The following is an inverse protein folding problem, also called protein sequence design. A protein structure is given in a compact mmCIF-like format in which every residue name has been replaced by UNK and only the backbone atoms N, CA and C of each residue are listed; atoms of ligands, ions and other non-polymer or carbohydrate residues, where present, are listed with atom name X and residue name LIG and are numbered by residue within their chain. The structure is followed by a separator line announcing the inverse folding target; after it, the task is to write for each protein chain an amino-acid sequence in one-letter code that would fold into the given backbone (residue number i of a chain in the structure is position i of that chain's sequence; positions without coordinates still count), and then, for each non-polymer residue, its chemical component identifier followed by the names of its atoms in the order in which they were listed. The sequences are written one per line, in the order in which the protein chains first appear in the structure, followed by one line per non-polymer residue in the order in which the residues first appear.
data_IF_621867285348
#
_entry.id   IF_621867285348
#
_cell.length_a   1.000
_cell.length_b   1.000
_cell.length_c   1.000
_cell.angle_alpha   90.00
_cell.angle_beta   90.00
_cell.angle_gamma   90.00
#
_symmetry.space_group_name_H-M   'P 1'
#
loop_
_entity.id
_entity.type
_entity.pdbx_description
1 polymer ?
#
# COMPACT_ATOMS: atom_id res chain seq x y z
N UNK A 1 15.24 2.66 -28.43
CA UNK A 1 16.55 3.60 -28.46
C UNK A 1 18.20 2.96 -28.29
N UNK A 2 18.15 2.14 -27.31
CA UNK A 2 19.92 1.46 -27.33
C UNK A 2 20.26 1.88 -28.28
N UNK A 3 19.88 0.67 -29.83
CA UNK A 3 20.34 0.70 -30.72
C UNK A 3 21.17 1.70 -31.51
N UNK A 4 20.54 3.20 -31.31
CA UNK A 4 20.55 4.66 -32.16
C UNK A 4 21.64 5.02 -31.59
N UNK A 5 21.85 5.13 -30.30
CA UNK A 5 22.93 5.93 -29.20
C UNK A 5 23.94 4.57 -29.78
N UNK A 6 23.78 3.15 -29.39
CA UNK A 6 24.97 2.93 -30.15
C UNK A 6 26.03 2.85 -31.39
N UNK A 7 25.08 3.19 -32.48
CA UNK A 7 25.47 3.62 -33.67
C UNK A 7 26.33 5.36 -33.63
N UNK A 8 25.47 5.99 -33.13
CA UNK A 8 25.92 7.31 -32.67
C UNK A 8 27.09 7.12 -31.94
N UNK A 9 27.41 6.24 -31.15
CA UNK A 9 28.76 6.69 -30.71
C UNK A 9 29.93 5.94 -31.27
N UNK A 10 29.73 5.15 -32.38
CA UNK A 10 30.61 4.56 -33.14
C UNK A 10 31.18 5.96 -34.41
N UNK A 11 30.02 6.11 -34.88
CA UNK A 11 30.21 7.18 -36.06
C UNK A 11 30.94 8.78 -35.21
N UNK A 12 31.02 8.86 -33.86
CA UNK A 12 31.84 10.03 -33.66
C UNK A 12 32.82 9.50 -33.23
N UNK A 13 33.33 8.50 -32.57
CA UNK A 13 34.01 7.60 -32.53
C UNK A 13 35.09 8.07 -34.50
N UNK A 14 34.93 7.38 -34.97
CA UNK A 14 35.40 7.39 -36.03
C UNK A 14 36.23 8.99 -36.91
N UNK A 15 34.68 10.15 -36.43
CA UNK A 15 35.08 11.54 -36.83
C UNK A 15 36.23 11.40 -35.65
N UNK A 16 36.28 11.85 -34.16
CA UNK A 16 37.33 11.88 -33.51
C UNK A 16 38.68 11.59 -34.18
N UNK A 17 39.01 10.02 -34.49
CA UNK A 17 40.10 9.46 -35.24
C UNK A 17 40.45 10.09 -36.26
N UNK A 18 39.28 10.10 -37.28
CA UNK A 18 39.49 11.51 -38.38
C UNK A 18 40.60 12.38 -38.39
N UNK A 19 40.21 13.44 -37.11
CA UNK A 19 40.43 14.55 -36.84
C UNK A 19 41.89 14.34 -36.04
N UNK A 20 42.54 13.57 -35.68
CA UNK A 20 43.38 13.30 -34.83
C UNK A 20 44.41 13.53 -36.28
N UNK A 21 43.99 12.58 -37.84
CA UNK A 21 44.62 12.18 -38.59
C UNK A 21 45.17 13.99 -39.49
N UNK A 22 44.44 14.80 -39.30
CA UNK A 22 44.33 15.98 -39.43
C UNK A 22 45.18 17.13 -38.51
N UNK A 23 45.20 17.38 -37.55
CA UNK A 23 45.87 17.25 -36.74
C UNK A 23 45.90 17.18 -35.02
N UNK A 24 47.12 17.16 -34.31
CA UNK A 24 46.69 16.47 -32.47
C UNK A 24 45.90 17.32 -31.99
N UNK A 25 45.99 19.05 -32.48
CA UNK A 25 45.13 19.65 -31.85
C UNK A 25 43.62 19.74 -31.58
N UNK A 26 43.02 19.55 -33.32
CA UNK A 26 42.08 19.41 -33.28
C UNK A 26 41.55 17.84 -32.71
N UNK A 27 42.09 16.99 -33.07
CA UNK A 27 41.52 15.74 -32.48
C UNK A 27 41.31 15.69 -30.96
N UNK A 28 42.39 16.58 -30.04
CA UNK A 28 41.92 17.13 -28.34
C UNK A 28 40.81 17.74 -28.22
N UNK A 29 40.36 19.01 -29.13
CA UNK A 29 39.46 19.70 -28.77
C UNK A 29 37.69 19.15 -28.86
N UNK A 30 37.69 17.78 -30.18
CA UNK A 30 36.74 17.31 -30.54
C UNK A 30 36.65 16.41 -29.33
N UNK A 31 37.45 16.03 -28.58
CA UNK A 31 37.08 15.16 -27.10
C UNK A 31 36.88 15.74 -25.96
N UNK A 32 36.94 17.00 -25.54
CA UNK A 32 36.85 17.61 -25.06
C UNK A 32 35.51 18.28 -25.01
N UNK A 33 35.13 19.00 -26.69
CA UNK A 33 33.72 18.72 -26.97
C UNK A 33 32.54 17.92 -26.18
N UNK A 34 32.88 16.51 -27.10
CA UNK A 34 32.46 15.22 -26.82
C UNK A 34 31.95 15.07 -25.32
N UNK A 35 33.10 15.11 -24.60
CA UNK A 35 32.86 15.02 -22.65
C UNK A 35 32.29 16.28 -22.31
N UNK A 36 32.39 17.39 -22.99
CA UNK A 36 31.41 18.51 -22.11
C UNK A 36 29.73 18.06 -22.60
N UNK A 37 29.46 17.79 -23.66
CA UNK A 37 28.23 17.39 -23.82
C UNK A 37 27.55 16.07 -23.50
N UNK A 38 28.22 15.48 -23.17
CA UNK A 38 28.28 13.85 -22.41
C UNK A 38 27.24 14.72 -20.98
N UNK A 39 28.73 15.00 -19.89
CA UNK A 39 28.37 16.20 -18.68
C UNK A 39 27.03 16.70 -18.78
N UNK A 40 26.68 17.50 -20.09
CA UNK A 40 25.85 18.42 -19.95
C UNK A 40 24.39 17.71 -20.19
N UNK A 41 24.70 16.78 -20.79
CA UNK A 41 23.48 15.91 -21.32
C UNK A 41 22.79 14.60 -20.17
N UNK A 42 23.53 14.54 -19.03
CA UNK A 42 23.50 13.60 -17.79
C UNK A 42 22.55 14.85 -17.01
N UNK A 43 23.54 15.81 -16.53
CA UNK A 43 22.90 16.89 -15.88
C UNK A 43 21.60 17.29 -16.09
N UNK A 44 21.29 17.68 -17.25
CA UNK A 44 19.90 18.09 -17.51
C UNK A 44 18.92 17.10 -17.72
N UNK A 45 19.76 15.85 -17.52
CA UNK A 45 18.44 14.83 -17.47
C UNK A 45 18.59 14.74 -15.70
N UNK A 46 19.33 14.75 -14.81
CA UNK A 46 18.97 14.53 -13.83
C UNK A 46 18.04 16.15 -13.03
N UNK A 47 18.49 17.51 -13.84
CA UNK A 47 17.09 18.54 -13.50
C UNK A 47 15.96 18.31 -14.13
N UNK A 48 15.72 17.61 -14.90
CA UNK A 48 14.46 17.67 -15.38
C UNK A 48 13.47 16.08 -14.64
N UNK A 49 14.19 15.07 -14.21
CA UNK A 49 13.57 14.45 -13.20
C UNK A 49 13.28 15.16 -11.79
N UNK A 50 14.15 16.33 -11.53
CA UNK A 50 14.40 16.87 -10.32
C UNK A 50 13.25 17.83 -10.07
N UNK A 51 12.89 18.38 -11.62
CA UNK A 51 11.71 19.29 -11.82
C UNK A 51 10.33 18.30 -11.50
N UNK A 52 10.17 17.11 -12.17
CA UNK A 52 9.34 16.42 -11.59
C UNK A 52 8.71 15.97 -10.66
N UNK A 53 10.01 15.80 -9.67
CA UNK A 53 9.85 15.31 -8.08
C UNK A 53 9.40 16.87 -7.30
N UNK A 54 9.75 17.86 -8.20
CA UNK A 54 9.17 19.15 -6.97
C UNK A 54 7.30 19.64 -7.54
N UNK A 55 7.39 19.04 -8.90
CA UNK A 55 5.92 19.65 -9.30
C UNK A 55 5.12 18.30 -8.53
N UNK A 56 5.53 17.13 -8.55
CA UNK A 56 4.49 16.45 -7.56
C UNK A 56 4.32 16.48 -6.40
N UNK A 57 5.46 17.25 -5.81
CA UNK A 57 5.40 17.84 -4.04
C UNK A 57 4.45 18.65 -4.01
N UNK A 58 4.22 19.81 -4.94
CA UNK A 58 3.50 20.90 -5.20
C UNK A 58 1.86 20.31 -5.00
N UNK A 59 1.95 19.17 -5.98
CA UNK A 59 0.50 18.44 -6.39
C UNK A 59 -0.04 17.79 -5.01
N UNK A 60 0.86 17.11 -4.28
CA UNK A 60 0.65 16.46 -3.35
C UNK A 60 0.53 17.31 -2.03
N UNK A 61 0.84 18.51 -2.12
CA UNK A 61 0.25 19.45 -0.92
C UNK A 61 -0.64 19.93 -1.29
N UNK A 62 -1.11 20.55 -2.50
CA UNK A 62 -2.45 20.46 -2.70
C UNK A 62 -3.55 19.79 -2.66
N UNK A 63 -3.28 18.81 -3.02
CA UNK A 63 -4.15 17.93 -2.95
C UNK A 63 -4.18 17.22 -1.27
N UNK A 64 -3.55 17.37 -0.42
CA UNK A 64 -3.82 17.26 0.96
C UNK A 64 -4.49 18.22 1.54
N UNK A 65 -4.51 19.18 1.12
CA UNK A 65 -5.39 20.33 1.76
C UNK A 65 -7.07 20.46 1.28
N UNK A 66 -7.37 18.99 0.25
CA UNK A 66 -8.87 18.92 -0.14
C UNK A 66 -8.96 17.78 0.62
N UNK A 67 -8.23 16.97 1.30
CA UNK A 67 -8.45 15.48 2.31
C UNK A 67 -9.16 16.68 3.55
N UNK A 68 -10.47 15.83 4.35
CA UNK A 68 -10.48 16.61 5.13
C UNK A 68 -10.31 16.41 6.34
N UNK A 69 -9.63 17.76 6.52
CA UNK A 69 -8.32 18.41 8.34
C UNK A 69 -8.36 17.16 8.74
N UNK A 70 -7.70 16.00 8.11
CA UNK A 70 -6.64 14.83 7.94
C UNK A 70 -5.35 15.25 8.88
N UNK A 71 -5.44 14.90 10.62
CA UNK A 71 -3.84 14.91 11.60
C UNK A 71 -3.08 14.48 10.68
N UNK A 72 -1.99 14.43 10.12
CA UNK A 72 -0.70 13.94 9.45
C UNK A 72 0.21 13.50 11.22
N UNK A 73 -0.27 12.60 11.70
CA UNK A 73 0.56 11.68 12.60
C UNK A 73 1.91 11.19 11.97
N UNK A 74 1.29 10.59 10.70
CA UNK A 74 2.83 9.87 10.22
C UNK A 74 2.45 9.90 8.61
N UNK A 75 3.39 9.53 8.02
CA UNK A 75 3.67 9.69 6.20
C UNK A 75 4.24 8.78 5.32
N UNK A 76 3.54 8.38 4.41
CA UNK A 76 5.07 7.71 3.46
C UNK A 76 4.45 8.59 2.51
N UNK A 77 5.69 8.72 1.31
CA UNK A 77 5.40 9.28 0.21
C UNK A 77 6.39 8.53 -0.64
N UNK A 78 5.92 7.93 -2.00
CA UNK A 78 6.64 6.96 -2.68
C UNK A 78 7.42 7.81 -3.23
N UNK A 79 9.14 7.05 -3.52
CA UNK A 79 9.76 7.39 -4.08
C UNK A 79 9.84 8.93 -5.56
N UNK A 80 8.21 8.18 -6.10
CA UNK A 80 8.64 9.74 -7.52
C UNK A 80 7.63 10.60 -6.69
N UNK A 81 7.31 10.60 -5.44
CA UNK A 81 6.38 11.17 -5.00
C UNK A 81 5.04 11.57 -5.32
N UNK A 82 4.39 10.42 -5.98
CA UNK A 82 3.17 10.72 -6.59
C UNK A 82 1.96 9.32 -5.63
N UNK A 83 2.37 8.83 -4.82
CA UNK A 83 1.61 8.78 -4.20
C UNK A 83 2.10 8.77 -2.49
N UNK A 84 0.98 9.32 -1.39
CA UNK A 84 1.11 9.33 -0.39
C UNK A 84 0.26 8.95 0.28
N UNK A 85 0.26 8.19 1.48
CA UNK A 85 -0.30 7.45 2.53
C UNK A 85 0.04 8.26 3.72
N UNK A 86 -0.96 8.46 4.45
CA UNK A 86 -1.09 10.07 5.80
C UNK A 86 -1.69 8.51 6.84
N UNK A 87 -1.07 8.70 7.83
CA UNK A 87 -1.75 8.54 9.43
C UNK A 87 -2.46 9.56 10.28
N UNK A 88 -3.78 9.61 10.65
CA UNK A 88 -3.63 10.42 11.59
C UNK A 88 -4.52 9.03 12.45
N UNK A 89 -4.05 9.04 13.72
CA UNK A 89 -4.22 8.38 14.75
C UNK A 89 -5.32 8.81 15.57
N UNK A 90 -5.69 9.93 16.06
CA UNK A 90 -6.39 10.35 16.93
C UNK A 90 -7.38 10.59 16.43
N UNK A 91 -7.62 11.08 15.18
CA UNK A 91 -9.32 10.82 14.59
C UNK A 91 -9.54 9.03 13.61
N UNK A 92 -8.25 8.50 13.79
CA UNK A 92 -8.87 7.30 13.09
C UNK A 92 -9.21 6.59 11.87
N UNK A 93 -8.23 7.49 11.09
CA UNK A 93 -8.06 7.57 9.76
C UNK A 93 -7.11 7.25 8.90
N UNK A 94 -7.02 6.84 7.90
CA UNK A 94 -5.89 7.07 6.73
C UNK A 94 -6.29 8.05 5.81
N UNK A 95 -5.65 8.29 4.88
CA UNK A 95 -5.65 9.45 3.25
C UNK A 95 -4.45 8.40 2.60
N UNK A 96 -5.89 8.71 1.64
CA UNK A 96 -4.54 8.17 0.54
C UNK A 96 -4.44 9.08 -1.43
N UNK A 97 -3.51 9.54 -1.43
CA UNK A 97 -3.53 10.29 -2.34
C UNK A 97 -2.67 9.43 -3.42
N UNK A 98 -3.09 9.68 -4.57
CA UNK A 98 -2.51 8.99 -5.98
C UNK A 98 -2.27 10.16 -7.13
N UNK A 99 -1.13 10.92 -7.52
CA UNK A 99 -1.27 11.72 -8.30
C UNK A 99 -1.75 10.73 -9.75
N UNK A 100 -1.27 9.97 -10.17
CA UNK A 100 -0.84 9.67 -11.47
C UNK A 100 -2.56 9.16 -12.18
N UNK A 101 -3.79 8.91 -10.78
CA UNK A 101 -4.95 9.29 -11.02
C UNK A 101 -5.85 10.01 -10.66
N UNK A 102 -5.41 11.21 -10.04
CA UNK A 102 -5.92 12.29 -9.50
C UNK A 102 -6.99 12.27 -8.61
N UNK A 103 -6.57 11.23 -7.45
CA UNK A 103 -7.25 10.85 -6.75
C UNK A 103 -6.89 10.97 -5.19
N UNK A 104 -7.93 11.75 -4.25
CA UNK A 104 -7.67 11.75 -2.39
C UNK A 104 -8.38 10.76 -1.50
N UNK A 105 -8.62 10.13 -1.12
CA UNK A 105 -9.06 9.14 -0.61
C UNK A 105 -8.86 9.31 0.91
N UNK A 106 -10.00 9.52 1.76
CA UNK A 106 -10.14 9.30 3.38
C UNK A 106 -11.11 8.23 3.64
N UNK A 107 -10.64 7.45 4.41
CA UNK A 107 -10.98 6.13 5.02
C UNK A 107 -10.69 6.12 6.85
N UNK A 108 -12.30 5.65 7.67
CA UNK A 108 -11.49 5.85 8.70
C UNK A 108 -11.33 4.12 8.94
N UNK A 109 -10.49 3.99 10.53
CA UNK A 109 -9.96 2.59 10.48
C UNK A 109 -11.03 1.23 10.07
N UNK A 110 -12.41 1.43 10.71
CA UNK A 110 -13.73 0.57 10.26
C UNK A 110 -13.59 -0.06 8.79
N UNK A 111 -13.32 1.00 7.64
CA UNK A 111 -13.48 0.55 6.38
C UNK A 111 -12.07 0.16 5.93
N UNK A 112 -10.91 -0.39 6.52
CA UNK A 112 -9.76 -1.28 6.25
C UNK A 112 -10.27 -2.54 6.63
N UNK A 113 -9.93 -3.51 5.82
CA UNK A 113 -10.73 -4.23 5.65
C UNK A 113 -9.41 -5.73 5.33
N UNK A 114 -8.10 -5.22 4.35
CA UNK A 114 -7.40 -6.30 5.00
C UNK A 114 -5.98 -5.05 4.35
N UNK A 115 -4.79 -5.78 4.60
CA UNK A 115 -3.44 -4.75 4.23
C UNK A 115 -2.55 -6.10 3.99
N UNK A 116 -1.70 -6.23 3.01
CA UNK A 116 -0.73 -6.91 2.44
C UNK A 116 0.31 -6.10 1.78
N UNK A 117 1.52 -6.88 2.16
CA UNK A 117 2.75 -6.43 1.54
C UNK A 117 3.02 -7.52 0.44
N UNK A 118 3.53 -7.12 -1.23
CA UNK A 118 3.24 -7.90 -2.43
C UNK A 118 4.63 -7.62 -2.30
N UNK A 119 5.56 -8.49 -2.93
CA UNK A 119 6.85 -8.80 -3.67
C UNK A 119 6.80 -9.35 -5.04
N UNK A 120 7.09 -8.65 -5.88
CA UNK A 120 7.11 -9.59 -7.18
C UNK A 120 5.70 -9.60 -7.66
N UNK A 121 4.50 -9.14 -6.72
CA UNK A 121 2.91 -9.52 -6.62
C UNK A 121 2.33 -10.91 -6.13
N UNK A 122 3.73 -11.59 -5.28
CA UNK A 122 3.52 -12.32 -4.59
C UNK A 122 3.39 -11.73 -3.06
N UNK A 123 2.05 -12.75 -2.47
CA UNK A 123 2.06 -12.46 -0.63
C UNK A 123 3.07 -12.69 0.04
N UNK A 124 3.78 -11.67 0.66
CA UNK A 124 4.89 -12.01 1.94
C UNK A 124 4.20 -11.86 3.20
N UNK A 125 3.34 -10.67 3.09
CA UNK A 125 2.74 -10.78 5.01
C UNK A 125 1.65 -10.66 4.55
N UNK A 126 -0.22 -10.41 5.37
CA UNK A 126 -1.38 -10.29 5.15
C UNK A 126 -1.88 -10.35 6.65
N UNK A 127 -2.51 -9.66 6.50
CA UNK A 127 -3.45 -9.09 7.94
C UNK A 127 -4.97 -8.40 7.45
N UNK A 128 -6.10 -9.11 8.11
CA UNK A 128 -7.28 -9.16 7.37
C UNK A 128 -8.48 -8.86 9.07
N UNK A 129 -9.46 -8.07 8.77
CA UNK A 129 -10.20 -8.18 9.92
C UNK A 129 -10.76 -9.55 9.82
N UNK A 130 -10.90 -10.09 11.37
CA UNK A 130 -11.56 -11.09 11.66
C UNK A 130 -13.12 -11.10 11.62
N UNK A 131 -13.98 -10.01 11.61
CA UNK A 131 -15.10 -10.00 11.32
C UNK A 131 -15.41 -10.52 10.11
N UNK A 132 -14.81 -10.37 8.96
CA UNK A 132 -14.90 -11.16 7.70
C UNK A 132 -14.37 -12.45 7.36
N UNK A 133 -13.34 -12.88 8.53
CA UNK A 133 -13.16 -14.13 8.21
C UNK A 133 -14.31 -15.11 8.21
N UNK A 134 -15.43 -14.93 9.17
CA UNK A 134 -16.83 -15.73 9.43
C UNK A 134 -17.31 -15.82 8.09
N UNK A 135 -17.21 -14.95 7.07
CA UNK A 135 -18.33 -14.37 6.14
C UNK A 135 -17.57 -14.20 4.84
N UNK A 136 -17.12 -15.17 4.02
CA UNK A 136 -16.09 -14.90 3.06
C UNK A 136 -16.81 -14.21 1.86
N UNK A 137 -16.52 -12.74 1.93
CA UNK A 137 -16.70 -12.13 0.66
C UNK A 137 -16.13 -10.69 0.20
N UNK A 138 -14.89 -10.83 0.06
CA UNK A 138 -13.70 -10.19 -0.74
C UNK A 138 -13.18 -11.35 -1.59
N UNK A 139 -13.29 -10.89 -3.01
CA UNK A 139 -13.07 -12.34 -4.20
C UNK A 139 -11.45 -12.34 -4.21
N UNK A 140 -11.64 -13.07 -4.81
CA UNK A 140 -9.84 -13.32 -5.34
C UNK A 140 -8.95 -13.46 -3.99
N UNK A 141 -8.63 -14.64 -3.61
CA UNK A 141 -7.07 -14.92 -3.16
C UNK A 141 -6.46 -14.63 -4.62
N UNK A 142 -5.45 -14.00 -4.49
CA UNK A 142 -4.37 -13.78 -4.81
C UNK A 142 -3.36 -14.45 -3.70
N UNK A 143 -3.63 -15.20 -2.87
CA UNK A 143 -2.65 -16.09 -2.36
C UNK A 143 -1.90 -16.94 -3.16
N UNK A 144 -0.72 -15.55 -3.88
CA UNK A 144 0.59 -15.87 -3.92
C UNK A 144 1.41 -16.23 -2.67
N UNK A 145 1.86 -17.09 -2.23
CA UNK A 145 2.62 -17.27 -0.74
C UNK A 145 2.18 -18.25 0.52
N UNK A 146 1.34 -17.95 0.93
CA UNK A 146 0.68 -19.17 2.10
C UNK A 146 -0.58 -19.80 1.88
N UNK A 147 -0.38 -21.26 0.81
CA UNK A 147 -1.83 -21.80 1.37
C UNK A 147 -2.41 -21.88 -0.36
N UNK A 148 -2.30 -21.66 -1.03
CA UNK A 148 -3.09 -21.67 -2.33
C UNK A 148 -2.56 -23.44 -3.15
N UNK A 149 -3.24 -24.22 -2.76
CA UNK A 149 -3.21 -25.00 -3.45
C UNK A 149 -4.60 -25.20 -4.48
N UNK A 150 -4.11 -24.75 -5.69
CA UNK A 150 -4.75 -25.14 -6.93
C UNK A 150 -4.17 -25.49 -8.30
N UNK A 151 -4.03 -26.67 -8.44
CA UNK A 151 -3.29 -27.38 -9.20
C UNK A 151 -3.12 -26.77 -10.85
N UNK A 152 -2.10 -27.30 -11.07
CA UNK A 152 -1.54 -27.30 -12.72
C UNK A 152 -0.91 -26.31 -13.47
N UNK A 153 -1.06 -24.61 -12.70
CA UNK A 153 -0.46 -24.30 -13.74
C UNK A 153 1.01 -22.99 -13.17
N UNK A 154 1.23 -23.65 -12.29
CA UNK A 154 2.51 -22.69 -11.97
C UNK A 154 3.57 -23.08 -11.52
N UNK A 155 4.16 -23.84 -12.85
CA UNK A 155 5.71 -24.13 -12.90
C UNK A 155 6.47 -23.46 -13.60
N UNK A 156 6.73 -22.03 -12.32
CA UNK A 156 8.07 -21.45 -12.25
C UNK A 156 8.19 -20.98 -11.55
N UNK A 157 8.07 -21.06 -10.14
CA UNK A 157 8.15 -21.01 -8.76
C UNK A 157 9.45 -20.75 -8.41
N UNK A 158 10.30 -19.47 -9.55
CA UNK A 158 11.77 -19.32 -8.80
C UNK A 158 11.38 -18.05 -7.95
N UNK A 159 11.52 -18.45 -6.82
CA UNK A 159 11.33 -17.48 -5.52
C UNK A 159 13.02 -16.77 -6.05
N UNK A 160 13.31 -15.76 -7.28
CA UNK A 160 14.30 -14.69 -7.52
C UNK A 160 14.69 -14.49 -6.56
N UNK A 161 15.97 -14.22 -6.27
CA UNK A 161 16.86 -13.44 -5.31
C UNK A 161 16.88 -11.90 -5.29
N UNK A 162 16.13 -11.62 -7.23
CA UNK A 162 16.00 -10.42 -7.64
C UNK A 162 14.56 -9.83 -7.53
N UNK A 163 14.63 -8.79 -6.97
CA UNK A 163 13.22 -7.73 -6.32
C UNK A 163 13.06 -6.68 -7.42
N UNK A 164 11.47 -7.18 -8.28
CA UNK A 164 11.57 -5.53 -9.05
C UNK A 164 10.42 -4.89 -8.78
N UNK A 165 9.58 -5.11 -7.60
CA UNK A 165 8.67 -4.24 -6.95
C UNK A 165 8.40 -4.88 -5.29
N UNK A 166 8.24 -3.96 -4.76
CA UNK A 166 7.60 -3.74 -3.08
C UNK A 166 6.74 -3.29 -2.85
N UNK A 167 5.38 -3.69 -2.67
CA UNK A 167 3.95 -2.87 -2.62
C UNK A 167 3.50 -3.27 -1.42
N UNK A 168 2.35 -1.71 -0.74
CA UNK A 168 1.53 -2.04 0.15
C UNK A 168 0.32 -1.86 -0.64
N UNK A 169 -0.66 -3.31 -0.07
CA UNK A 169 -1.89 -3.26 -0.45
C UNK A 169 -2.78 -3.09 0.53
N UNK A 170 -4.07 -2.75 -0.14
CA UNK A 170 -5.13 -1.98 1.70
C UNK A 170 -5.87 -2.25 0.32
N UNK A 171 -6.94 -2.88 1.19
CA UNK A 171 -8.00 -3.02 0.90
C UNK A 171 -9.12 -2.51 1.49
N UNK A 172 -10.51 -1.76 0.85
CA UNK A 172 -10.90 -1.15 1.99
C UNK A 172 -12.65 -1.37 1.46
N UNK A 173 -13.40 -1.01 2.07
CA UNK A 173 -14.98 -0.93 2.24
C UNK A 173 -15.52 0.21 1.26
N UNK A 174 -15.41 0.11 -0.19
CA UNK A 174 -15.25 0.92 -0.93
C UNK A 174 -16.00 0.55 -2.64
N UNK A 175 -16.69 0.41 -2.75
CA UNK A 175 -17.28 0.21 -4.21
C UNK A 175 -16.91 0.69 -5.63
N UNK A 176 -16.41 1.48 -5.66
CA UNK A 176 -15.57 2.24 -6.24
C UNK A 176 -14.28 2.40 -6.65
N UNK A 177 -13.77 2.50 -5.17
CA UNK A 177 -12.07 2.23 -5.24
C UNK A 177 -11.73 1.07 -4.17
N UNK A 178 -12.01 -0.38 -4.51
CA UNK A 178 -11.71 -1.18 -2.79
C UNK A 178 -10.50 -0.94 -2.84
N UNK A 179 -9.30 -1.00 -3.64
CA UNK A 179 -7.98 -1.40 -4.08
C UNK A 179 -7.32 -0.24 -4.53
N UNK A 180 -6.47 -0.68 -2.82
CA UNK A 180 -5.18 0.80 -3.10
C UNK A 180 -4.09 0.17 -2.89
N UNK A 181 -3.10 0.65 -3.78
CA UNK A 181 -1.66 -0.01 -4.12
C UNK A 181 -0.62 1.56 -3.84
N UNK A 182 0.02 1.13 -2.73
CA UNK A 182 1.17 2.10 -2.37
C UNK A 182 2.30 1.85 -2.36
N UNK A 183 3.37 1.97 -3.68
CA UNK A 183 5.09 1.10 -4.14
C UNK A 183 5.52 1.81 -2.81
N UNK A 184 6.81 1.23 -2.54
CA UNK A 184 7.94 0.90 -1.54
C UNK A 184 8.81 1.28 -2.81
N UNK A 185 8.98 -0.37 -3.92
CA UNK A 185 9.72 -0.41 -4.66
C UNK A 185 9.41 -0.37 -5.71
N UNK A 186 9.54 0.20 -6.87
CA UNK A 186 9.42 -0.15 -8.53
C UNK A 186 10.35 -0.64 -9.49
N UNK A 187 10.97 -0.62 -10.19
CA UNK A 187 11.76 -0.71 -11.35
C UNK A 187 10.95 -0.29 -12.15
N UNK A 188 10.26 -0.46 -12.90
CA UNK A 188 9.47 0.20 -14.09
C UNK A 188 8.67 1.88 -13.99
N UNK A 189 8.99 2.29 -13.00
CA UNK A 189 9.27 4.25 -12.91
C UNK A 189 10.31 4.72 -13.11
N UNK A 190 11.58 3.96 -13.10
CA UNK A 190 12.58 4.52 -13.93
C UNK A 190 12.49 5.20 -15.35
N UNK A 191 11.45 6.53 -15.58
CA UNK A 191 10.76 7.54 -16.40
C UNK A 191 11.87 7.67 -17.42
N UNK A 192 13.44 7.71 -17.37
CA UNK A 192 14.10 8.32 -18.17
C UNK A 192 15.52 7.28 -18.33
N UNK A 193 15.99 6.44 -19.03
CA UNK A 193 16.72 5.83 -19.12
C UNK A 193 17.27 4.35 -18.79
N UNK A 194 15.97 3.88 -19.38
CA UNK A 194 16.52 1.77 -19.95
C UNK A 194 17.78 1.36 -18.93
N UNK A 195 17.56 1.36 -17.61
CA UNK A 195 18.23 0.11 -17.17
C UNK A 195 17.24 -0.30 -15.75
N UNK A 196 16.84 -1.51 -16.33
CA UNK A 196 15.36 -2.74 -15.34
C UNK A 196 17.09 -3.30 -14.71
N UNK A 197 17.62 -2.74 -13.26
CA UNK A 197 18.06 -3.68 -12.64
C UNK A 197 17.46 -3.54 -11.38
N UNK A 198 17.03 -5.33 -11.31
CA UNK A 198 16.77 -5.94 -10.11
C UNK A 198 17.20 -5.60 -9.17
N UNK A 199 17.21 -5.32 -8.16
CA UNK A 199 17.38 -5.54 -6.56
C UNK A 199 17.49 -6.79 -6.01
N UNK A 200 18.97 -7.37 -5.27
CA UNK A 200 18.62 -8.30 -4.31
C UNK A 200 18.80 -8.44 -3.34
N UNK A 201 17.57 -9.56 -2.96
CA UNK A 201 17.57 -9.61 -1.56
C UNK A 201 18.58 -9.26 -0.44
N UNK A 202 19.35 -9.40 -0.73
CA UNK A 202 20.65 -9.36 0.28
C UNK A 202 21.21 -7.68 0.65
N UNK A 203 20.74 -6.80 0.13
CA UNK A 203 20.61 -5.44 -0.23
C UNK A 203 20.59 -4.93 1.02
N UNK A 204 21.38 -4.12 1.30
CA UNK A 204 20.91 -3.29 2.44
C UNK A 204 19.77 -2.40 2.26
N UNK A 205 19.76 -2.30 0.64
CA UNK A 205 18.58 -0.90 0.66
C UNK A 205 17.40 -1.98 0.35
N UNK A 206 17.54 -3.29 0.39
CA UNK A 206 16.08 -3.90 0.20
C UNK A 206 15.92 -4.13 1.35
N UNK A 207 16.85 -4.48 2.50
CA UNK A 207 16.08 -4.89 3.80
C UNK A 207 15.54 -2.92 4.24
N UNK A 208 16.19 -2.23 4.18
CA UNK A 208 15.49 -0.74 4.71
C UNK A 208 14.43 -0.84 4.06
N UNK A 209 13.95 -1.23 2.85
CA UNK A 209 12.68 -1.31 2.02
C UNK A 209 11.55 -1.73 2.90
N UNK A 210 12.23 -2.91 2.87
CA UNK A 210 11.20 -4.24 3.76
C UNK A 210 11.09 -3.71 5.46
N UNK A 211 11.79 -3.29 5.99
CA UNK A 211 11.85 -2.55 7.33
C UNK A 211 10.26 -1.44 7.36
N UNK A 212 10.91 -0.53 6.37
CA UNK A 212 9.33 0.59 6.01
C UNK A 212 8.38 -0.18 5.41
N UNK A 213 8.20 -1.14 4.75
CA UNK A 213 6.81 -1.75 4.62
C UNK A 213 6.22 -2.40 5.67
N UNK A 214 6.82 -2.96 6.66
CA UNK A 214 6.59 -3.92 7.47
C UNK A 214 6.38 -2.99 8.36
N UNK A 215 6.35 -1.48 8.67
CA UNK A 215 6.45 -0.91 9.69
C UNK A 215 4.83 -0.20 9.14
N UNK A 216 4.54 -0.22 8.45
CA UNK A 216 3.49 0.39 7.64
C UNK A 216 2.27 -0.87 7.72
N UNK A 217 2.22 -2.17 6.91
CA UNK A 217 1.40 -3.12 7.45
C UNK A 217 1.67 -3.17 9.37
N UNK A 218 2.51 -3.20 9.78
CA UNK A 218 1.90 -3.29 11.17
C UNK A 218 1.18 -2.58 12.00
N UNK A 219 1.14 -0.74 12.23
CA UNK A 219 0.67 0.70 11.41
C UNK A 219 -0.84 -0.14 11.65
N UNK A 220 -1.19 -0.17 9.77
CA UNK A 220 -2.36 -0.80 9.56
C UNK A 220 -2.78 -1.83 9.86
N UNK A 221 -2.39 -3.00 10.54
CA UNK A 221 -3.11 -4.13 11.29
C UNK A 221 -3.08 -3.87 12.37
N UNK A 222 -2.50 -2.61 12.99
CA UNK A 222 -3.40 -2.35 14.15
C UNK A 222 -4.52 -1.81 14.49
N UNK A 223 -4.65 -0.71 13.19
CA UNK A 223 -6.02 -0.10 13.03
C UNK A 223 -6.92 -1.20 12.71
N UNK A 224 -6.83 -2.30 11.80
CA UNK A 224 -7.68 -3.14 11.89
C UNK A 224 -8.34 -4.01 13.26
N UNK A 225 -7.01 -4.00 13.98
CA UNK A 225 -7.27 -4.80 15.57
C UNK A 225 -8.37 -3.87 16.14
N UNK A 226 -7.60 -2.50 16.43
CA UNK A 226 -8.64 -1.69 16.98
C UNK A 226 -10.25 -1.15 16.46
N UNK A 227 -10.21 -1.60 15.02
CA UNK A 227 -11.60 -1.85 14.53
C UNK A 227 -12.41 -3.15 14.99
N UNK A 228 -11.40 -3.66 14.83
CA UNK A 228 -12.56 -5.52 15.20
C UNK A 228 -12.58 -5.23 16.73
N UNK A 229 -11.79 -5.08 17.93
CA UNK A 229 -12.12 -4.61 19.02
C UNK A 229 -13.16 -3.73 19.55
N UNK A 230 -13.45 -2.88 18.90
CA UNK A 230 -14.27 -1.65 19.04
C UNK A 230 -15.69 -2.59 18.49
N UNK A 231 -15.86 -3.18 17.58
CA UNK A 231 -17.38 -4.09 16.76
C UNK A 231 -17.27 -5.12 17.68
N UNK A 232 -17.01 -5.46 18.44
CA UNK A 232 -16.51 -6.94 18.81
C UNK A 232 -17.36 -6.60 20.65
N UNK A 233 -16.70 -5.82 21.30
CA UNK A 233 -17.22 -4.61 22.32
C UNK A 233 -19.19 -4.64 22.38
N UNK A 234 -19.21 -3.88 21.47
CA UNK A 234 -20.22 -3.48 20.55
C UNK A 234 -21.37 -4.43 20.75
N UNK A 235 -21.08 -5.43 19.56
CA UNK A 235 -22.06 -6.92 19.26
C UNK A 235 -22.26 -7.19 20.60
N UNK A 236 -21.10 -7.80 21.79
CA UNK A 236 -21.46 -8.05 23.16
C UNK A 236 -22.58 -7.11 23.97
N UNK A 237 -22.44 -6.06 23.97
CA UNK A 237 -23.44 -5.00 24.87
C UNK A 237 -24.45 -5.09 24.32
N UNK A 238 -24.66 -5.54 22.55
CA UNK A 238 -26.47 -5.55 21.93
C UNK A 238 -26.78 -6.90 22.25
N UNK A 239 -26.16 -7.74 22.01
CA UNK A 239 -26.46 -9.18 21.86
C UNK A 239 -26.76 -9.66 23.56
N UNK A 240 -26.22 -9.10 24.39
CA UNK A 240 -26.62 -8.88 26.18
C UNK A 240 -27.76 -8.28 26.10
N UNK A 241 -28.02 -7.31 25.90
CA UNK A 241 -29.38 -6.45 25.82
C UNK A 241 -30.37 -6.93 24.97
N UNK A 242 -30.42 -7.51 24.07
CA UNK A 242 -31.38 -8.22 23.06
C UNK A 242 -31.88 -9.89 23.81
N UNK A 243 -30.54 -9.88 24.41
CA UNK A 243 -30.75 -11.51 25.49
C UNK A 243 -31.69 -11.43 26.68
N UNK A 244 -31.30 -9.95 27.46
CA UNK A 244 -32.06 -9.73 28.50
C UNK A 244 -33.16 -9.28 28.27
N UNK A 245 -33.69 -8.87 27.00
CA UNK A 245 -35.32 -7.79 26.18
C UNK A 245 -36.32 -9.41 26.47
N UNK A 246 -35.64 -10.48 25.61
CA UNK A 246 -36.14 -11.24 25.17
C UNK A 246 -36.36 -12.36 26.62
N UNK A 247 -35.53 -12.93 27.20
CA UNK A 247 -35.25 -13.66 28.53
C UNK A 247 -36.68 -12.87 29.48
N UNK A 248 -37.18 -11.94 29.45
CA UNK A 248 -37.67 -10.76 30.40
C UNK A 248 -39.09 -11.12 29.83
N UNK A 249 -38.95 -11.07 28.44
CA UNK A 249 -40.58 -11.07 27.82
C UNK A 249 -41.25 -12.35 27.57
N UNK A 250 -39.90 -13.89 27.61
CA UNK A 250 -40.28 -15.12 27.78
C UNK A 250 -40.92 -15.42 29.11
N UNK A 251 -40.25 -14.72 30.48
CA UNK A 251 -40.64 -15.17 31.82
C UNK A 251 -42.13 -14.15 32.04
N UNK A 252 -42.57 -12.87 31.01
CA UNK A 252 -44.10 -12.69 31.71
C UNK A 252 -44.39 -13.35 30.64
N UNK A 253 -44.78 -14.01 29.59
CA UNK A 253 -45.71 -14.79 29.19
C UNK A 253 -45.79 -16.62 29.35
N UNK A 254 -45.32 -16.89 30.41
CA UNK A 254 -44.94 -17.84 31.21
C UNK A 254 -45.50 -17.40 32.56
N UNK A 255 -45.74 -16.17 33.11
CA UNK A 255 -46.53 -15.72 33.93
C UNK A 255 -47.92 -15.95 33.60
N UNK A 256 -47.80 -14.59 32.47
CA UNK A 256 -49.78 -14.73 32.11
C UNK A 256 -50.01 -16.24 31.81
N UNK A 257 -49.52 -17.14 31.28
CA UNK A 257 -49.98 -19.24 30.83
C UNK A 257 -50.06 -19.46 32.30
N UNK A 258 -49.80 -18.46 32.89
CA UNK A 258 -50.29 -19.37 34.66
C UNK A 258 -49.28 -20.85 34.99
N UNK A 259 -47.76 -20.42 34.34
CA UNK A 259 -46.95 -21.72 34.16
C UNK A 259 -45.80 -21.22 35.79
N UNK A 260 -46.03 -19.78 35.60
CA UNK A 260 -45.24 -19.35 36.82
C UNK A 260 -45.96 -18.59 38.18
N UNK A 261 -45.87 -19.00 39.49
CA UNK A 261 -46.33 -18.20 40.14
C UNK A 261 -46.19 -16.46 40.55
N UNK A 262 -46.93 -15.76 40.98
CA UNK A 262 -46.49 -14.21 40.92
C UNK A 262 -44.89 -14.48 41.77
N UNK A 263 -44.86 -15.13 42.55
CA UNK A 263 -43.87 -14.77 43.28
C UNK A 263 -42.28 -15.45 42.82
N UNK A 264 -42.58 -16.81 41.98
CA UNK A 264 -41.46 -17.43 41.22
C UNK A 264 -40.78 -16.33 40.07
N UNK A 265 -42.25 -15.85 39.56
CA UNK A 265 -41.85 -15.00 38.34
C UNK A 265 -40.82 -13.49 38.75
N UNK A 266 -40.94 -13.02 39.97
CA UNK A 266 -40.42 -11.65 40.79
C UNK A 266 -38.95 -12.68 41.37
N UNK A 267 -39.38 -13.27 41.61
CA UNK A 267 -37.09 -14.18 42.04
C UNK A 267 -36.85 -14.05 40.43
N UNK A 268 -37.34 -14.93 39.38
CA UNK A 268 -36.26 -15.04 38.23
C UNK A 268 -36.23 -13.46 37.69
N UNK A 269 -37.10 -12.74 37.28
CA UNK A 269 -36.93 -11.09 37.04
C UNK A 269 -35.88 -10.57 38.19
N UNK A 270 -35.48 -11.03 39.10
CA UNK A 270 -34.41 -9.98 39.66
C UNK A 270 -33.15 -10.82 39.74
N UNK A 271 -33.53 -11.76 39.29
CA UNK A 271 -32.00 -12.82 38.67
C UNK A 271 -31.27 -12.29 37.42
N UNK A 272 -32.60 -12.43 36.62
CA UNK A 272 -32.65 -11.83 34.96
C UNK A 272 -31.94 -10.41 35.19
N UNK A 273 -32.39 -9.59 36.04
CA UNK A 273 -31.73 -7.72 36.15
C UNK A 273 -30.51 -7.46 36.50
N UNK A 274 -30.10 -8.33 37.54
CA UNK A 274 -28.60 -8.21 38.28
C UNK A 274 -27.94 -9.37 37.92
N UNK A 275 -27.89 -10.05 36.40
CA UNK A 275 -27.09 -10.70 36.00
C UNK A 275 -26.51 -9.79 35.21
#
# INVERSE_FOLDING_TARGET
MGCAIGCISIIVLFIILWLFTISPVLGILSVVGWFGMLIWGIRKTDTIAQKGLDENNIKLGEKQKELSKIIESQSYTSKDNDVKLILDEDNKKIGIINLLNDNAFEYDYKDILEVTILENGDTVTKTSRSSQVGGALLGAVVAGGVGAIIGGLTGERSSTQHIENIELKIIVNDYKYPVHIIPFFDTKFKKVDALYIPMEKNDSVYKLLMEKVNHWHGILGFAIKEADDLDSGKNNIVHNNLNISSELKNLHDLKIQGILTAEEFEQQKNKILNS
#
